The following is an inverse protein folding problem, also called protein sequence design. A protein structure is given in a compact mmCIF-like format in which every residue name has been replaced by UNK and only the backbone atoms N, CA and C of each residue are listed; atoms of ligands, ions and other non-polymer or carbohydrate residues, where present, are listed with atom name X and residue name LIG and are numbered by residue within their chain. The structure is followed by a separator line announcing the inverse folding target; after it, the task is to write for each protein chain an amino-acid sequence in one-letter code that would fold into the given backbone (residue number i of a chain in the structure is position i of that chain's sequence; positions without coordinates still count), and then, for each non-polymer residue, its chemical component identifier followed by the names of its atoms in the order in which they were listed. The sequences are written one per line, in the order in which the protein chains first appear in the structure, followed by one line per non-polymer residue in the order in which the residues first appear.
data_IF_425118735223
#
_entry.id   IF_425118735223
#
_cell.length_a   1.000
_cell.length_b   1.000
_cell.length_c   1.000
_cell.angle_alpha   90.00
_cell.angle_beta   90.00
_cell.angle_gamma   90.00
#
_symmetry.space_group_name_H-M   'P 1'
#
loop_
_entity.id
_entity.type
_entity.pdbx_description
1 polymer ?
#
# COMPACT_ATOMS: atom_id res chain seq x y z
N UNK A 1 37.44 -25.69 -1.89
CA UNK A 1 38.50 -25.98 -0.48
C UNK A 1 39.64 -25.23 -0.92
N UNK A 2 40.57 -25.94 -1.99
CA UNK A 2 42.04 -25.50 -2.24
C UNK A 2 42.02 -23.66 -2.34
N UNK A 3 41.06 -23.33 -3.70
CA UNK A 3 41.52 -22.42 -4.26
C UNK A 3 40.78 -20.80 -3.20
N UNK A 4 40.11 -21.25 -2.28
CA UNK A 4 39.65 -20.37 -1.19
C UNK A 4 40.05 -20.21 0.04
N UNK A 5 41.30 -20.81 -0.22
CA UNK A 5 42.54 -20.97 1.38
C UNK A 5 42.14 -21.84 2.57
N UNK A 6 41.06 -23.08 2.05
CA UNK A 6 40.49 -23.78 3.03
C UNK A 6 41.19 -25.23 3.53
N UNK A 7 42.25 -25.43 2.57
CA UNK A 7 43.45 -26.64 2.56
C UNK A 7 43.41 -27.44 3.57
N UNK A 8 43.99 -27.11 4.40
CA UNK A 8 43.43 -28.17 5.90
C UNK A 8 42.29 -28.49 6.41
N UNK A 9 41.21 -28.51 5.74
CA UNK A 9 40.33 -29.00 6.01
C UNK A 9 39.47 -30.06 5.10
N UNK A 10 40.20 -30.42 3.73
CA UNK A 10 39.90 -30.83 2.81
C UNK A 10 40.44 -32.45 3.77
N UNK A 11 40.99 -32.79 4.30
CA UNK A 11 41.21 -34.26 4.55
C UNK A 11 39.53 -34.63 5.43
N UNK A 12 38.99 -33.28 6.15
CA UNK A 12 37.89 -33.78 7.20
C UNK A 12 36.69 -34.62 6.14
N UNK A 13 36.46 -33.29 4.76
CA UNK A 13 35.45 -33.01 4.03
C UNK A 13 35.18 -34.65 3.30
N UNK A 14 36.43 -34.97 2.57
CA UNK A 14 37.29 -36.72 1.75
C UNK A 14 36.83 -37.29 3.09
N UNK A 15 36.92 -37.28 4.48
CA UNK A 15 36.59 -38.28 5.60
C UNK A 15 34.64 -38.51 5.66
N UNK A 16 34.13 -37.25 5.60
CA UNK A 16 32.60 -37.44 5.83
C UNK A 16 31.80 -37.33 4.32
N UNK A 17 32.89 -37.57 3.07
CA UNK A 17 32.32 -37.98 1.51
C UNK A 17 31.55 -36.67 1.20
N UNK A 18 31.66 -35.25 1.63
CA UNK A 18 30.72 -34.66 1.00
C UNK A 18 30.90 -34.01 -0.45
N UNK A 19 30.13 -34.22 -0.57
CA UNK A 19 29.65 -33.65 -2.45
C UNK A 19 28.96 -32.60 -2.32
N UNK A 20 28.34 -31.96 -3.61
CA UNK A 20 28.02 -31.06 -4.04
C UNK A 20 27.37 -30.30 -3.15
N UNK A 21 26.03 -31.72 -2.83
CA UNK A 21 24.81 -31.16 -2.87
C UNK A 21 25.09 -31.18 -0.52
N UNK A 22 25.20 -31.85 -0.50
CA UNK A 22 26.24 -31.65 0.88
C UNK A 22 26.98 -30.18 1.34
N UNK A 23 27.65 -29.89 0.36
CA UNK A 23 28.11 -28.92 0.78
C UNK A 23 27.74 -27.50 0.55
N UNK A 24 26.37 -27.71 -0.33
CA UNK A 24 25.49 -26.09 -0.49
C UNK A 24 24.58 -26.50 0.79
N UNK A 25 24.22 -27.78 1.26
CA UNK A 25 23.52 -27.54 2.50
C UNK A 25 24.28 -28.02 3.85
N UNK A 26 25.59 -27.75 4.14
CA UNK A 26 26.21 -27.92 5.32
C UNK A 26 25.85 -26.75 6.05
N UNK A 27 25.61 -27.19 7.60
CA UNK A 27 24.91 -26.23 8.37
C UNK A 27 26.10 -25.44 9.50
N UNK A 28 26.09 -24.92 10.34
CA UNK A 28 27.32 -23.77 10.95
C UNK A 28 27.79 -25.39 12.29
N UNK A 29 27.18 -25.86 12.59
CA UNK A 29 26.96 -27.24 13.44
C UNK A 29 27.84 -28.33 12.92
N UNK A 30 27.25 -28.59 12.02
CA UNK A 30 28.35 -29.90 10.88
C UNK A 30 30.17 -29.36 10.63
N UNK A 31 29.97 -28.14 10.30
CA UNK A 31 31.14 -27.75 10.43
C UNK A 31 32.25 -27.30 11.40
N UNK A 32 31.32 -27.40 12.97
CA UNK A 32 32.25 -27.35 14.18
C UNK A 32 32.40 -29.17 14.22
N UNK A 33 31.37 -30.15 14.49
CA UNK A 33 31.27 -31.28 14.73
C UNK A 33 32.17 -31.99 14.24
N UNK A 34 31.90 -32.05 12.93
CA UNK A 34 32.61 -33.14 11.85
C UNK A 34 33.31 -32.21 10.87
N UNK A 35 33.11 -31.61 10.38
CA UNK A 35 34.61 -30.62 9.87
C UNK A 35 36.07 -30.12 10.73
N UNK A 36 35.05 -30.29 11.85
CA UNK A 36 36.41 -29.31 13.36
C UNK A 36 36.55 -27.95 13.09
N UNK A 37 35.81 -27.12 12.14
CA UNK A 37 36.01 -26.03 12.33
C UNK A 37 36.03 -25.01 13.74
N UNK A 38 36.32 -25.15 14.69
CA UNK A 38 36.02 -24.89 15.74
C UNK A 38 36.08 -23.12 16.08
N UNK A 39 37.10 -22.43 15.59
CA UNK A 39 36.78 -20.99 15.18
C UNK A 39 35.80 -20.27 14.16
N UNK A 40 34.67 -19.75 15.25
CA UNK A 40 33.72 -18.76 14.63
C UNK A 40 34.10 -17.78 13.60
N UNK A 41 35.18 -17.39 13.33
CA UNK A 41 35.46 -16.62 12.15
C UNK A 41 36.14 -17.62 11.10
N UNK A 42 36.56 -18.50 11.15
CA UNK A 42 37.03 -19.06 9.90
C UNK A 42 35.60 -19.61 9.34
N UNK A 43 34.78 -20.40 10.07
CA UNK A 43 33.54 -20.67 9.71
C UNK A 43 32.75 -19.76 8.98
N UNK A 44 33.10 -18.25 9.74
CA UNK A 44 32.06 -17.28 9.43
C UNK A 44 32.65 -17.02 7.46
N UNK A 45 33.96 -16.74 7.48
CA UNK A 45 34.97 -16.73 6.38
C UNK A 45 34.17 -17.61 5.18
N UNK A 46 34.31 -18.93 5.48
CA UNK A 46 33.77 -20.20 4.84
C UNK A 46 32.33 -20.12 3.99
N UNK A 47 31.84 -19.90 5.07
CA UNK A 47 30.05 -19.39 4.98
C UNK A 47 29.93 -18.75 3.90
N UNK A 48 30.89 -17.08 4.27
CA UNK A 48 30.79 -16.20 2.86
C UNK A 48 30.95 -16.85 1.49
N UNK A 49 32.22 -17.54 1.38
CA UNK A 49 33.11 -18.04 0.38
C UNK A 49 31.71 -19.04 -0.17
N UNK A 50 31.10 -19.82 0.52
CA UNK A 50 30.26 -20.62 0.52
C UNK A 50 28.52 -19.85 -0.36
N UNK A 51 28.18 -19.04 -0.06
CA UNK A 51 27.19 -18.08 -0.34
C UNK A 51 27.46 -17.25 -1.75
N UNK A 52 28.88 -17.12 -1.65
CA UNK A 52 29.50 -16.85 -3.04
C UNK A 52 29.13 -17.60 -4.31
N UNK A 53 29.57 -18.72 -3.87
CA UNK A 53 29.83 -19.91 -4.50
C UNK A 53 28.17 -20.57 -4.98
N UNK A 54 27.02 -20.39 -3.87
CA UNK A 54 25.42 -20.64 -4.36
C UNK A 54 25.03 -19.71 -5.44
N UNK A 55 25.66 -18.33 -5.02
CA UNK A 55 24.82 -17.10 -5.83
C UNK A 55 25.43 -17.67 -7.54
N UNK A 56 26.53 -18.04 -7.48
CA UNK A 56 27.53 -18.27 -8.81
C UNK A 56 26.85 -19.70 -9.35
N UNK A 57 26.77 -20.70 -8.43
CA UNK A 57 26.10 -22.23 -8.86
C UNK A 57 24.75 -22.00 -10.11
N UNK A 58 24.82 -22.05 -11.21
CA UNK A 58 23.83 -22.46 -12.23
C UNK A 58 23.22 -23.64 -11.99
N UNK A 59 22.85 -24.25 -10.91
CA UNK A 59 22.29 -25.51 -10.43
C UNK A 59 20.70 -25.33 -9.55
N UNK A 60 19.78 -25.23 -10.56
CA UNK A 60 18.57 -24.62 -9.75
C UNK A 60 17.17 -24.66 -10.75
N UNK A 61 16.33 -24.09 -9.85
CA UNK A 61 15.11 -23.24 -11.15
C UNK A 61 15.54 -22.29 -11.08
N UNK A 62 15.57 -21.73 -12.61
CA UNK A 62 16.16 -20.25 -12.80
C UNK A 62 15.22 -19.58 -12.66
N UNK A 63 14.43 -19.92 -12.88
CA UNK A 63 13.01 -18.57 -11.94
C UNK A 63 13.49 -18.01 -11.26
N UNK A 64 13.40 -18.77 -9.68
CA UNK A 64 13.13 -18.61 -8.38
C UNK A 64 14.57 -18.56 -8.30
N UNK A 65 15.75 -18.46 -9.24
CA UNK A 65 17.15 -17.87 -8.96
C UNK A 65 17.02 -16.72 -9.69
N UNK A 66 16.18 -15.99 -10.53
CA UNK A 66 15.94 -14.65 -11.15
C UNK A 66 14.99 -13.60 -10.36
N UNK A 67 13.92 -14.07 -9.97
CA UNK A 67 12.93 -13.82 -8.91
C UNK A 67 14.27 -13.39 -7.57
N UNK A 68 14.57 -14.30 -7.06
CA UNK A 68 15.40 -13.67 -5.97
C UNK A 68 16.90 -12.74 -6.29
N UNK A 69 17.11 -12.65 -7.46
CA UNK A 69 18.19 -11.72 -8.14
C UNK A 69 17.14 -10.41 -8.21
N UNK A 70 16.06 -10.55 -8.53
CA UNK A 70 15.29 -9.01 -8.50
C UNK A 70 14.96 -8.46 -7.27
N UNK A 71 14.95 -9.15 -6.66
CA UNK A 71 15.00 -8.57 -5.14
C UNK A 71 16.40 -8.11 -4.28
N UNK A 72 17.49 -8.65 -4.92
CA UNK A 72 19.04 -7.99 -4.51
C UNK A 72 20.10 -8.86 -4.96
N UNK A 73 21.05 -8.72 -5.20
CA UNK A 73 22.57 -9.64 -5.55
C UNK A 73 22.80 -10.21 -4.26
N UNK A 74 22.25 -10.42 -2.95
CA UNK A 74 22.56 -11.16 -2.11
C UNK A 74 21.12 -12.37 -1.96
N UNK A 75 20.33 -12.45 -2.53
CA UNK A 75 19.35 -13.50 -2.69
C UNK A 75 19.52 -14.68 -3.09
N UNK A 76 20.34 -14.83 -4.34
CA UNK A 76 20.47 -15.89 -5.19
C UNK A 76 20.94 -17.01 -4.40
N UNK A 77 22.18 -16.43 -3.49
CA UNK A 77 22.69 -18.15 -2.43
C UNK A 77 21.56 -18.35 -1.52
N UNK A 78 20.01 -17.94 -1.23
CA UNK A 78 19.14 -18.91 -1.00
C UNK A 78 18.33 -20.10 -2.14
N UNK A 79 18.80 -19.81 -3.25
CA UNK A 79 18.22 -20.80 -3.68
C UNK A 79 18.44 -22.14 -3.43
N UNK A 80 19.47 -22.76 -3.70
CA UNK A 80 19.48 -24.30 -3.74
C UNK A 80 18.40 -24.73 -1.57
N UNK A 81 18.67 -23.36 -0.71
CA UNK A 81 18.08 -23.84 0.13
C UNK A 81 16.59 -23.96 -0.22
N UNK A 82 16.02 -22.94 -0.63
CA UNK A 82 14.39 -23.22 -1.10
C UNK A 82 14.21 -24.60 -1.60
N UNK A 83 14.79 -24.71 -3.08
CA UNK A 83 14.63 -25.69 -3.67
C UNK A 83 14.64 -27.26 -2.83
N UNK A 84 15.49 -27.38 -2.01
CA UNK A 84 15.48 -28.04 -1.00
C UNK A 84 15.12 -28.64 0.08
N UNK A 85 14.09 -27.99 0.23
CA UNK A 85 12.95 -27.69 1.06
C UNK A 85 11.80 -27.99 0.16
N UNK A 86 11.80 -28.24 -1.39
CA UNK A 86 10.69 -28.30 -2.28
C UNK A 86 9.86 -27.00 -2.60
N UNK A 87 10.34 -26.03 -1.96
CA UNK A 87 10.00 -24.38 -2.33
C UNK A 87 10.11 -24.12 -3.69
N UNK A 88 9.19 -23.86 -4.11
CA UNK A 88 8.97 -23.39 -6.07
C UNK A 88 7.99 -22.19 -5.88
N UNK A 89 8.39 -21.56 -6.87
CA UNK A 89 7.61 -20.13 -7.12
C UNK A 89 6.34 -20.22 -6.63
N UNK A 90 6.08 -21.41 -7.32
CA UNK A 90 3.68 -21.40 -6.78
C UNK A 90 3.78 -21.72 -5.17
N UNK A 91 4.46 -22.22 -4.73
CA UNK A 91 4.97 -22.03 -2.97
C UNK A 91 4.48 -21.08 -2.44
N UNK A 92 5.72 -20.44 -3.28
CA UNK A 92 6.05 -19.23 -2.19
C UNK A 92 4.94 -18.45 -1.98
N UNK A 93 3.58 -18.11 -2.19
CA UNK A 93 2.29 -17.68 -1.87
C UNK A 93 2.46 -18.11 -0.03
N UNK A 94 2.51 -19.58 0.18
CA UNK A 94 2.42 -20.53 1.24
C UNK A 94 3.03 -19.97 2.37
N UNK A 95 4.28 -19.65 1.87
CA UNK A 95 5.25 -20.16 2.92
C UNK A 95 5.44 -18.81 4.25
N UNK A 96 5.41 -19.01 5.32
CA UNK A 96 5.78 -17.99 6.42
C UNK A 96 7.02 -18.06 6.92
N UNK A 97 7.56 -16.77 7.74
CA UNK A 97 8.51 -16.70 8.41
C UNK A 97 9.29 -18.09 9.53
N UNK A 98 8.17 -18.96 9.56
CA UNK A 98 9.38 -20.37 10.00
C UNK A 98 9.56 -21.66 9.42
N UNK A 99 8.89 -21.48 8.07
CA UNK A 99 9.72 -22.40 6.70
C UNK A 99 10.73 -21.59 6.11
N UNK A 100 10.78 -19.96 5.94
CA UNK A 100 12.23 -19.31 5.56
C UNK A 100 13.50 -19.72 6.98
N UNK A 101 12.97 -19.41 8.08
CA UNK A 101 13.76 -19.56 9.14
C UNK A 101 14.35 -21.07 9.67
N UNK A 102 13.44 -22.03 9.67
CA UNK A 102 13.78 -23.47 10.25
C UNK A 102 14.29 -24.50 9.22
N UNK A 103 13.24 -24.52 7.71
CA UNK A 103 13.45 -25.09 7.02
C UNK A 103 14.45 -25.13 5.87
N UNK A 104 14.54 -23.48 5.23
CA UNK A 104 15.20 -23.03 4.52
C UNK A 104 16.61 -22.34 4.69
N UNK A 105 16.80 -22.40 6.04
CA UNK A 105 18.24 -22.05 6.83
C UNK A 105 18.24 -20.09 6.41
N UNK A 106 17.49 -19.86 6.50
CA UNK A 106 17.75 -18.22 5.94
C UNK A 106 17.67 -17.37 7.38
N UNK A 107 18.94 -17.36 8.33
CA UNK A 107 18.67 -16.84 9.70
C UNK A 107 18.80 -15.21 10.10
N UNK A 108 19.11 -14.52 8.62
CA UNK A 108 18.89 -13.34 8.64
C UNK A 108 17.44 -12.88 8.65
N UNK A 109 16.94 -12.22 9.83
CA UNK A 109 15.40 -11.71 9.69
C UNK A 109 14.79 -10.51 8.64
N UNK A 110 15.91 -9.69 8.33
CA UNK A 110 15.85 -8.78 6.98
C UNK A 110 15.66 -8.99 5.84
N UNK A 111 16.21 -10.20 5.63
CA UNK A 111 16.09 -11.32 4.32
C UNK A 111 14.71 -12.04 4.02
N UNK A 112 14.45 -12.75 5.16
CA UNK A 112 13.12 -13.50 5.81
C UNK A 112 12.18 -12.15 5.20
N UNK A 113 11.91 -11.09 6.27
CA UNK A 113 11.31 -10.16 5.93
C UNK A 113 10.39 -9.53 4.36
N UNK A 114 12.29 -9.19 3.72
CA UNK A 114 12.29 -8.97 2.20
C UNK A 114 11.35 -10.18 1.66
N UNK A 115 11.83 -10.92 1.61
CA UNK A 115 11.42 -12.28 0.61
C UNK A 115 10.01 -12.22 0.79
N UNK A 116 9.54 -12.60 2.59
CA UNK A 116 7.93 -12.65 2.64
C UNK A 116 7.42 -11.26 2.07
N UNK A 117 7.56 -10.19 1.94
CA UNK A 117 7.22 -8.92 1.20
C UNK A 117 7.00 -8.90 -0.15
N UNK A 118 7.97 -9.65 -0.42
CA UNK A 118 8.11 -9.75 -2.61
C UNK A 118 7.28 -10.54 -2.89
N UNK A 119 6.74 -12.00 -1.71
CA UNK A 119 5.67 -13.01 -2.20
C UNK A 119 4.41 -12.46 -2.10
N UNK A 120 4.29 -11.01 -1.41
CA UNK A 120 2.92 -11.00 -1.64
C UNK A 120 2.25 -10.10 -2.72
N UNK A 121 3.01 -9.69 -3.69
CA UNK A 121 3.05 -9.44 -4.93
C UNK A 121 2.75 -10.34 -5.87
N UNK A 122 3.09 -11.31 -6.05
CA UNK A 122 3.29 -12.75 -6.64
C UNK A 122 1.77 -13.56 -6.54
N UNK A 123 1.43 -13.58 -5.33
CA UNK A 123 0.07 -14.14 -4.98
C UNK A 123 -0.72 -13.13 -5.27
N UNK A 124 -1.55 -13.17 -6.48
CA UNK A 124 -2.89 -12.00 -7.01
C UNK A 124 -4.03 -12.52 -5.75
N UNK A 125 -3.46 -13.45 -4.53
CA UNK A 125 -4.51 -13.55 -3.59
C UNK A 125 -3.98 -12.57 -2.65
N UNK A 126 -4.70 -11.48 -2.43
CA UNK A 126 -5.43 -10.64 -1.50
C UNK A 126 -5.82 -11.46 -0.49
N UNK A 127 -5.94 -11.59 0.97
CA UNK A 127 -6.69 -12.19 1.62
C UNK A 127 -6.83 -13.56 1.81
N UNK A 128 -5.84 -14.48 2.47
CA UNK A 128 -6.22 -15.25 3.65
C UNK A 128 -6.22 -15.22 5.31
N UNK A 129 -6.25 -14.24 5.82
CA UNK A 129 -6.03 -14.26 7.08
C UNK A 129 -5.75 -15.74 7.35
N UNK A 130 -4.86 -15.45 8.58
CA UNK A 130 -3.97 -16.92 9.02
C UNK A 130 -4.98 -17.68 9.73
N UNK A 131 -5.24 -18.90 8.97
CA UNK A 131 -6.02 -20.59 9.52
C UNK A 131 -5.45 -21.07 10.14
N UNK A 132 -4.04 -21.20 10.33
CA UNK A 132 -3.56 -22.81 10.42
C UNK A 132 -2.44 -21.74 11.29
N UNK A 133 -2.56 -21.44 12.58
CA UNK A 133 -1.69 -21.08 13.87
C UNK A 133 -2.14 -22.47 14.76
N UNK A 134 -1.14 -23.42 14.61
CA UNK A 134 -1.18 -24.51 15.55
C UNK A 134 -0.91 -23.87 17.26
N UNK A 135 -1.90 -24.50 18.37
CA UNK A 135 -1.88 -24.39 19.51
C UNK A 135 -0.67 -24.60 20.30
N UNK A 136 0.43 -24.36 20.76
CA UNK A 136 1.27 -24.65 21.67
C UNK A 136 2.82 -22.81 21.25
N UNK A 137 2.65 -22.07 22.34
CA UNK A 137 3.33 -21.75 23.64
C UNK A 137 2.76 -20.41 24.02
N UNK A 138 2.80 -20.16 25.57
CA UNK A 138 2.31 -18.95 26.09
C UNK A 138 3.15 -17.27 26.08
N UNK A 139 2.51 -16.44 25.26
CA UNK A 139 3.63 -15.56 25.61
C UNK A 139 3.20 -14.81 26.64
N UNK A 140 4.60 -14.22 27.72
CA UNK A 140 4.30 -14.00 28.88
C UNK A 140 3.60 -12.68 29.03
N UNK A 141 3.30 -12.44 29.87
CA UNK A 141 2.19 -11.38 30.44
C UNK A 141 2.83 -10.25 30.84
N UNK A 142 2.23 -8.90 29.69
CA UNK A 142 1.98 -8.00 30.66
C UNK A 142 1.07 -7.30 30.20
N UNK A 143 0.82 -6.70 31.99
CA UNK A 143 -0.70 -7.11 32.83
C UNK A 143 -1.16 -5.99 32.00
N UNK A 144 -1.93 -5.65 32.60
CA UNK A 144 -3.39 -4.61 31.91
C UNK A 144 -3.53 -3.06 32.70
N UNK A 145 -3.88 -2.01 31.83
CA UNK A 145 -4.27 -0.81 32.35
C UNK A 145 -4.49 -0.49 31.13
N UNK A 146 -5.62 0.10 30.35
CA UNK A 146 -7.14 0.53 30.64
C UNK A 146 -7.68 0.64 29.93
N UNK A 147 -9.27 0.12 30.46
CA UNK A 147 -10.39 0.54 29.45
C UNK A 147 -10.62 1.63 29.07
N UNK A 148 -10.31 2.00 27.90
CA UNK A 148 -10.77 3.10 27.23
C UNK A 148 -11.27 2.24 26.10
N UNK A 149 -12.76 1.98 26.00
CA UNK A 149 -13.38 1.88 24.97
C UNK A 149 -13.40 3.36 23.77
N UNK A 150 -12.50 2.74 22.74
CA UNK A 150 -12.70 3.83 22.18
C UNK A 150 -11.86 3.57 20.77
N UNK A 151 -12.71 2.42 19.64
CA UNK A 151 -12.27 2.31 18.64
C UNK A 151 -11.77 3.54 17.51
N UNK A 152 -10.80 3.84 17.48
CA UNK A 152 -10.54 4.52 15.78
C UNK A 152 -10.23 4.00 14.62
N UNK A 153 -10.47 3.23 13.63
CA UNK A 153 -10.43 3.14 12.11
C UNK A 153 -9.13 2.65 11.94
N UNK A 154 -8.84 1.25 11.86
CA UNK A 154 -7.48 0.89 11.15
C UNK A 154 -8.81 0.80 9.71
N UNK A 155 -8.69 1.36 9.28
CA UNK A 155 -8.95 2.26 7.69
C UNK A 155 -7.74 1.34 7.11
N UNK A 156 -8.62 0.24 6.71
CA UNK A 156 -6.54 -0.76 6.18
C UNK A 156 -6.65 -0.38 4.44
N UNK A 157 -7.22 0.51 4.09
CA UNK A 157 -7.61 0.80 3.03
C UNK A 157 -7.15 2.64 2.21
N UNK A 158 -6.16 2.65 1.32
CA UNK A 158 -6.09 4.24 1.36
C UNK A 158 -6.70 5.21 0.49
N UNK A 159 -7.40 3.99 -0.88
CA UNK A 159 -7.93 4.64 -1.90
C UNK A 159 -8.83 3.50 -2.48
N UNK A 160 -10.18 4.13 -2.52
CA UNK A 160 -11.23 3.28 -3.27
C UNK A 160 -11.67 3.91 -4.15
N UNK A 161 -11.59 3.32 -5.61
CA UNK A 161 -11.34 3.99 -6.77
C UNK A 161 -13.54 3.53 -7.39
N UNK A 162 -14.54 4.57 -7.30
CA UNK A 162 -15.39 4.08 -8.05
C UNK A 162 -15.76 4.78 -9.44
N UNK A 163 -16.25 4.15 -10.14
CA UNK A 163 -16.21 4.28 -11.95
C UNK A 163 -16.90 3.64 -12.44
N UNK A 164 -17.61 4.41 -13.54
CA UNK A 164 -18.33 3.91 -14.45
C UNK A 164 -17.86 2.52 -15.89
N UNK A 165 -18.25 1.11 -15.25
CA UNK A 165 -17.29 0.42 -16.16
C UNK A 165 -17.70 0.42 -17.58
N UNK A 166 -18.80 0.97 -18.14
CA UNK A 166 -18.90 1.07 -19.26
C UNK A 166 -17.84 2.26 -19.83
N UNK A 167 -17.44 3.62 -19.27
CA UNK A 167 -17.16 4.44 -19.67
C UNK A 167 -15.49 4.75 -19.23
N UNK A 168 -15.58 4.44 -17.58
CA UNK A 168 -14.29 5.06 -17.28
C UNK A 168 -12.82 4.04 -16.69
N UNK A 169 -13.53 2.50 -17.32
CA UNK A 169 -12.71 1.52 -16.94
C UNK A 169 -11.04 1.91 -17.05
N UNK A 170 -10.83 2.57 -18.60
CA UNK A 170 -9.62 2.99 -18.49
C UNK A 170 -8.71 3.84 -17.71
N UNK A 171 -9.18 5.50 -17.49
CA UNK A 171 -8.94 5.65 -16.56
C UNK A 171 -8.51 5.33 -15.15
N UNK A 172 -9.52 4.77 -14.61
CA UNK A 172 -10.01 3.83 -13.13
C UNK A 172 -8.51 3.00 -13.30
N UNK A 173 -8.28 2.11 -14.31
CA UNK A 173 -6.87 1.96 -14.15
C UNK A 173 -5.56 2.03 -14.12
N UNK A 174 -5.82 3.47 -15.03
CA UNK A 174 -4.19 4.04 -15.17
C UNK A 174 -4.38 4.82 -13.72
N UNK A 175 -5.73 5.22 -13.12
CA UNK A 175 -5.47 6.24 -11.74
C UNK A 175 -4.54 5.06 -10.93
N UNK A 176 -5.09 3.75 -10.92
CA UNK A 176 -4.57 2.93 -9.67
C UNK A 176 -2.95 2.11 -10.28
N UNK A 177 -2.80 1.78 -11.41
CA UNK A 177 -1.12 1.97 -11.20
C UNK A 177 -0.28 3.19 -10.97
N UNK A 178 -0.90 4.63 -11.22
CA UNK A 178 -0.16 5.29 -10.60
C UNK A 178 -0.04 5.56 -9.76
N UNK A 179 -1.29 5.68 -8.71
CA UNK A 179 -1.36 5.20 -7.05
C UNK A 179 -0.77 4.55 -6.30
N UNK A 180 -0.62 3.21 -6.96
CA UNK A 180 0.03 2.10 -6.96
C UNK A 180 1.94 2.57 -6.77
N UNK A 181 1.95 2.92 -8.14
CA UNK A 181 3.68 3.14 -7.58
C UNK A 181 4.04 4.34 -6.53
N UNK A 182 3.33 5.04 -6.61
CA UNK A 182 3.00 5.75 -4.95
C UNK A 182 2.84 5.79 -3.97
N UNK A 183 2.84 3.69 -3.58
CA UNK A 183 2.78 3.00 -2.35
C UNK A 183 1.81 3.40 -2.07
N UNK A 184 0.71 4.29 -2.22
CA UNK A 184 -0.98 4.14 -2.60
C UNK A 184 -1.72 2.52 -1.84
N UNK A 185 -2.62 1.90 -0.97
CA UNK A 185 -3.32 0.59 -1.19
C UNK A 185 -4.55 1.06 -1.80
N UNK A 186 -4.79 0.58 -3.33
CA UNK A 186 -6.16 0.89 -3.90
C UNK A 186 -6.52 -0.02 -4.01
N UNK A 187 -7.84 0.12 -3.81
CA UNK A 187 -9.07 -0.37 -4.57
C UNK A 187 -9.70 -0.50 -5.66
N UNK A 188 -9.80 -1.44 -6.90
CA UNK A 188 -11.11 -0.65 -7.82
C UNK A 188 -12.13 -1.97 -8.02
N UNK A 189 -13.72 -1.85 -8.28
CA UNK A 189 -14.50 -2.58 -8.16
C UNK A 189 -14.05 -3.36 -9.82
N UNK A 190 -13.10 -4.62 -9.71
CA UNK A 190 -12.74 -5.67 -10.94
C UNK A 190 -13.91 -6.57 -11.24
N UNK A 191 -14.27 -7.33 -12.16
CA UNK A 191 -15.77 -8.12 -12.86
C UNK A 191 -15.98 -9.08 -12.13
N UNK A 192 -14.35 -10.00 -11.34
CA UNK A 192 -14.91 -10.99 -10.75
C UNK A 192 -15.20 -11.70 -9.50
N UNK A 193 -16.79 -11.23 -9.19
CA UNK A 193 -17.04 -11.36 -7.80
C UNK A 193 -18.92 -11.99 -8.35
N UNK A 194 -18.86 -13.73 -8.63
CA UNK A 194 -20.30 -13.91 -8.72
C UNK A 194 -21.32 -13.91 -7.51
N UNK A 195 -22.45 -13.71 -8.25
CA UNK A 195 -23.51 -12.90 -7.05
C UNK A 195 -24.17 -13.97 -6.38
N UNK A 196 -24.27 -13.14 -5.08
CA UNK A 196 -25.10 -13.75 -4.06
C UNK A 196 -24.58 -13.01 -2.47
N UNK A 197 -23.49 -12.33 -2.41
CA UNK A 197 -22.93 -12.20 -0.82
C UNK A 197 -22.01 -10.75 -0.68
N UNK A 198 -21.59 -10.27 -2.21
CA UNK A 198 -20.85 -9.43 -2.03
C UNK A 198 -21.16 -8.23 -1.79
N UNK A 199 -22.32 -7.64 -1.77
CA UNK A 199 -22.63 -5.97 -1.20
C UNK A 199 -22.42 -5.71 -0.11
N UNK A 200 -22.53 -6.19 0.84
CA UNK A 200 -21.78 -6.10 1.96
C UNK A 200 -20.29 -6.37 2.17
N UNK A 201 -19.56 -6.85 1.23
CA UNK A 201 -17.72 -6.31 1.61
C UNK A 201 -17.61 -5.48 0.61
N UNK A 202 -18.25 -5.37 -0.85
CA UNK A 202 -17.84 -3.47 -1.11
C UNK A 202 -18.19 -2.65 -0.27
N UNK A 203 -19.48 -2.13 0.25
CA UNK A 203 -19.90 -1.40 0.94
C UNK A 203 -18.64 -1.03 2.67
N UNK A 204 -18.72 -2.15 2.59
CA UNK A 204 -17.56 -2.05 3.73
C UNK A 204 -15.82 -1.97 3.70
N UNK A 205 -15.47 -1.90 2.23
CA UNK A 205 -14.57 -1.34 1.70
C UNK A 205 -14.41 -0.24 1.71
N UNK A 206 -15.30 0.40 1.31
CA UNK A 206 -15.59 2.03 0.99
C UNK A 206 -15.79 2.67 2.60
N UNK A 207 -16.29 2.12 3.73
CA UNK A 207 -16.32 2.26 5.04
C UNK A 207 -15.28 2.21 5.71
N UNK A 208 -14.08 1.33 5.22
CA UNK A 208 -13.25 0.86 5.59
C UNK A 208 -11.59 1.95 4.90
N UNK A 209 -12.08 3.04 3.88
CA UNK A 209 -11.46 3.81 2.96
C UNK A 209 -10.74 5.22 3.71
N UNK A 210 -10.26 5.98 3.80
CA UNK A 210 -9.39 6.75 4.13
C UNK A 210 -9.79 8.18 3.12
N UNK A 211 -10.05 7.73 1.64
CA UNK A 211 -10.28 8.29 0.15
C UNK A 211 -11.35 7.30 -0.67
N UNK A 212 -12.02 8.56 -1.21
CA UNK A 212 -13.28 7.68 -2.47
C UNK A 212 -12.63 8.90 -3.37
N UNK A 213 -12.68 7.61 -4.56
CA UNK A 213 -12.04 8.58 -6.17
C UNK A 213 -13.19 7.98 -6.75
N UNK A 214 -13.70 9.09 -7.03
CA UNK A 214 -15.32 8.99 -8.11
C UNK A 214 -14.67 9.45 -9.88
N UNK A 215 -14.25 8.47 -10.12
CA UNK A 215 -14.23 8.80 -12.01
C UNK A 215 -15.57 8.92 -12.52
N UNK A 216 -15.74 10.32 -13.29
CA UNK A 216 -16.41 10.98 -13.52
C UNK A 216 -16.16 10.97 -15.31
N UNK A 217 -17.02 10.17 -16.31
CA UNK A 217 -16.65 9.71 -17.56
C UNK A 217 -17.84 10.19 -18.27
N UNK A 218 -17.63 10.64 -18.86
CA UNK A 218 -18.96 10.66 -19.68
C UNK A 218 -20.08 9.95 -19.24
N UNK A 219 -21.25 10.49 -19.22
CA UNK A 219 -22.54 9.94 -18.47
C UNK A 219 -22.74 8.69 -17.35
N UNK A 220 -21.70 9.05 -16.64
CA UNK A 220 -21.05 8.31 -15.34
C UNK A 220 -22.37 8.24 -14.72
N UNK A 221 -22.97 9.56 -14.47
CA UNK A 221 -24.24 9.30 -13.59
C UNK A 221 -25.45 9.11 -13.70
N UNK A 222 -25.48 8.89 -15.34
CA UNK A 222 -26.84 8.76 -16.04
C UNK A 222 -27.68 7.80 -15.78
N UNK A 223 -27.64 7.12 -15.16
CA UNK A 223 -28.02 5.89 -14.27
C UNK A 223 -28.60 6.11 -12.98
N UNK A 224 -27.95 6.95 -12.16
CA UNK A 224 -28.19 7.30 -10.78
C UNK A 224 -29.13 8.47 -10.75
N UNK A 225 -29.11 9.26 -11.76
CA UNK A 225 -30.91 9.71 -12.09
C UNK A 225 -31.92 9.18 -11.74
N UNK A 226 -32.93 9.75 -10.98
CA UNK A 226 -33.90 9.05 -10.40
C UNK A 226 -33.84 7.42 -9.74
N UNK A 227 -32.70 6.93 -9.72
CA UNK A 227 -32.83 6.12 -8.76
C UNK A 227 -33.10 6.25 -7.08
N UNK A 228 -34.62 6.20 -7.10
CA UNK A 228 -34.38 6.09 -5.50
C UNK A 228 -34.77 4.92 -4.86
N UNK A 229 -34.80 3.53 -5.85
CA UNK A 229 -34.39 2.24 -5.19
C UNK A 229 -32.83 1.76 -5.40
N UNK A 230 -32.38 2.19 -4.98
CA UNK A 230 -30.80 2.37 -4.62
C UNK A 230 -30.09 1.23 -5.54
N UNK A 231 -30.69 0.80 -7.14
CA UNK A 231 -30.52 0.30 -7.96
C UNK A 231 -29.37 0.22 -8.45
N UNK A 232 -28.45 1.24 -8.80
CA UNK A 232 -27.11 1.33 -9.21
C UNK A 232 -26.20 0.99 -8.34
N UNK A 233 -24.75 0.88 -8.62
CA UNK A 233 -23.50 0.72 -7.64
C UNK A 233 -23.01 1.44 -7.41
N UNK A 234 -22.79 2.52 -8.49
CA UNK A 234 -22.14 3.90 -8.33
C UNK A 234 -22.92 4.79 -7.25
N UNK A 235 -24.28 4.55 -7.28
CA UNK A 235 -25.19 5.08 -6.55
C UNK A 235 -25.18 4.67 -4.87
N UNK A 236 -25.54 3.57 -4.75
CA UNK A 236 -24.87 3.28 -2.80
C UNK A 236 -23.33 3.45 -2.86
N UNK A 237 -22.40 3.48 -3.77
CA UNK A 237 -21.78 3.22 -3.57
C UNK A 237 -21.13 5.29 -3.03
N UNK A 238 -21.56 5.78 -3.90
CA UNK A 238 -21.53 7.56 -3.48
C UNK A 238 -22.03 7.61 -1.63
N UNK A 239 -23.39 7.32 -2.06
CA UNK A 239 -23.99 7.37 -0.29
C UNK A 239 -23.21 6.72 0.49
N UNK A 240 -22.99 5.83 0.81
CA UNK A 240 -21.79 5.19 1.42
C UNK A 240 -20.41 5.63 1.44
N UNK A 241 -20.09 6.40 0.94
CA UNK A 241 -18.92 7.58 0.63
C UNK A 241 -19.14 8.42 2.08
N UNK A 242 -20.37 9.25 1.54
CA UNK A 242 -20.85 10.38 1.90
C UNK A 242 -21.38 9.98 3.73
N UNK A 243 -21.90 8.98 3.82
CA UNK A 243 -22.13 8.69 5.35
C UNK A 243 -20.85 8.56 6.11
N UNK A 244 -19.64 7.59 5.52
CA UNK A 244 -18.55 7.21 5.92
C UNK A 244 -17.57 8.57 6.13
N UNK A 245 -17.92 9.22 5.79
CA UNK A 245 -17.43 11.18 5.83
C UNK A 245 -15.89 10.67 5.18
N UNK A 246 -15.92 9.57 4.08
CA UNK A 246 -14.55 9.33 3.30
C UNK A 246 -14.16 11.25 2.79
N UNK A 247 -12.62 10.89 2.34
CA UNK A 247 -11.99 12.17 1.70
C UNK A 247 -12.50 12.15 0.11
N UNK A 248 -13.41 12.53 -0.40
CA UNK A 248 -14.04 12.27 -1.63
C UNK A 248 -13.36 12.99 -2.61
N UNK A 249 -12.94 12.64 -3.88
CA UNK A 249 -12.25 13.59 -4.09
C UNK A 249 -13.18 13.22 -5.99
N UNK A 250 -13.61 13.82 -6.55
CA UNK A 250 -13.85 13.49 -7.98
C UNK A 250 -12.81 13.97 -9.12
N UNK A 251 -12.77 12.54 -9.85
CA UNK A 251 -11.98 12.78 -10.87
C UNK A 251 -12.49 13.03 -12.68
N UNK A 252 -12.91 14.15 -13.09
CA UNK A 252 -13.59 14.11 -14.08
C UNK A 252 -13.14 14.69 -15.64
N UNK A 253 -13.44 13.16 -16.27
CA UNK A 253 -12.70 12.74 -17.64
C UNK A 253 -13.96 13.05 -19.03
N UNK A 254 -13.92 14.45 -19.23
CA UNK A 254 -14.96 15.26 -20.54
C UNK A 254 -16.26 15.18 -20.04
N UNK A 255 -16.52 14.90 -18.76
CA UNK A 255 -17.75 14.84 -17.81
C UNK A 255 -18.46 16.34 -17.35
N UNK A 256 -19.77 16.26 -17.56
CA UNK A 256 -20.35 17.70 -17.51
C UNK A 256 -21.73 17.46 -16.24
N UNK A 257 -21.33 18.54 -15.19
CA UNK A 257 -22.26 17.95 -14.04
C UNK A 257 -23.71 18.18 -14.25
N UNK A 258 -24.64 17.23 -14.01
CA UNK A 258 -26.07 17.27 -14.70
C UNK A 258 -27.10 18.40 -12.95
N UNK A 259 -27.94 18.95 -13.36
CA UNK A 259 -28.52 19.56 -12.54
C UNK A 259 -28.83 18.71 -11.18
N UNK A 260 -28.35 19.46 -9.49
CA UNK A 260 -28.67 18.70 -8.36
C UNK A 260 -29.76 18.52 -8.13
N UNK A 261 -30.92 18.94 -8.81
CA UNK A 261 -32.39 18.22 -8.70
C UNK A 261 -32.32 17.47 -9.53
N UNK A 262 -31.79 17.03 -10.61
CA UNK A 262 -31.84 15.67 -11.49
C UNK A 262 -31.33 14.60 -10.50
N UNK A 263 -30.31 14.62 -9.83
CA UNK A 263 -29.92 13.66 -8.77
C UNK A 263 -30.73 13.69 -7.28
N UNK A 264 -30.77 12.02 -6.82
CA UNK A 264 -31.52 11.31 -5.48
C UNK A 264 -31.00 12.65 -4.46
N UNK A 265 -31.54 12.79 -3.35
CA UNK A 265 -31.72 14.30 -2.26
C UNK A 265 -30.03 13.72 -1.71
N UNK A 266 -30.08 12.24 -1.05
CA UNK A 266 -28.73 11.91 -0.35
C UNK A 266 -27.43 12.03 -1.39
N UNK A 267 -27.58 12.14 -2.91
CA UNK A 267 -26.08 11.95 -3.50
C UNK A 267 -25.36 13.37 -4.25
N UNK A 268 -26.99 14.50 -3.82
CA UNK A 268 -26.63 15.37 -4.11
C UNK A 268 -25.24 16.36 -3.94
N UNK A 269 -24.88 15.76 -2.56
CA UNK A 269 -23.89 16.52 -2.21
C UNK A 269 -22.98 16.48 -2.74
N UNK A 270 -22.30 15.74 -3.84
CA UNK A 270 -21.15 15.19 -4.10
C UNK A 270 -20.75 16.31 -5.33
N UNK A 271 -21.52 17.28 -5.84
CA UNK A 271 -21.92 18.04 -6.87
C UNK A 271 -20.67 19.26 -6.39
N UNK A 272 -20.77 19.66 -5.00
CA UNK A 272 -20.05 20.48 -4.10
C UNK A 272 -18.62 20.00 -3.73
N UNK A 273 -18.05 18.98 -3.64
CA UNK A 273 -16.50 18.21 -3.63
C UNK A 273 -15.59 19.06 -4.69
N UNK A 274 -15.15 19.63 -4.38
CA UNK A 274 -13.36 19.80 -4.83
C UNK A 274 -12.78 18.65 -5.89
N UNK A 275 -13.40 18.61 -7.29
CA UNK A 275 -12.81 17.90 -8.20
C UNK A 275 -11.53 18.21 -8.80
N UNK A 276 -11.02 17.15 -10.22
CA UNK A 276 -9.86 17.25 -10.50
C UNK A 276 -10.68 17.08 -12.06
N UNK A 277 -10.03 18.23 -12.95
CA UNK A 277 -9.81 17.59 -14.21
C UNK A 277 -9.38 17.19 -14.67
N UNK A 278 -9.34 16.26 -15.45
CA UNK A 278 -8.23 14.86 -16.11
C UNK A 278 -7.99 15.89 -17.65
N UNK A 279 -7.16 15.68 -17.64
CA UNK A 279 -6.42 16.34 -19.11
C UNK A 279 -5.26 15.18 -19.07
N UNK A 280 -5.84 14.81 -20.91
CA UNK A 280 -4.65 13.79 -21.53
C UNK A 280 -3.14 13.88 -21.77
N UNK A 281 -3.06 15.84 -21.85
CA UNK A 281 -1.63 15.75 -22.33
C UNK A 281 -1.13 16.23 -20.80
N UNK A 282 -1.44 16.08 -19.84
CA UNK A 282 -0.79 16.80 -18.75
C UNK A 282 -1.50 15.50 -17.61
N UNK A 283 -1.36 14.53 -17.63
CA UNK A 283 -1.58 13.50 -16.77
C UNK A 283 -0.86 13.24 -15.31
N UNK A 284 0.61 13.29 -15.53
CA UNK A 284 1.67 13.26 -14.43
C UNK A 284 0.93 14.67 -13.15
N UNK A 285 0.80 16.09 -13.73
CA UNK A 285 0.47 16.72 -13.18
C UNK A 285 -0.87 16.71 -12.30
N UNK A 286 -2.14 15.91 -13.15
CA UNK A 286 -2.87 15.43 -12.77
C UNK A 286 -2.92 14.80 -11.11
N UNK A 287 -2.02 13.67 -11.83
CA UNK A 287 -2.18 12.30 -10.52
C UNK A 287 -1.18 13.33 -9.55
N UNK A 288 -0.27 13.87 -9.45
CA UNK A 288 0.34 14.68 -8.11
C UNK A 288 -0.42 15.88 -7.66
N UNK A 289 -1.78 16.04 -8.10
CA UNK A 289 -2.29 17.02 -8.05
C UNK A 289 -3.72 15.68 -7.00
N UNK A 290 -3.98 14.72 -7.77
CA UNK A 290 -4.59 13.82 -6.83
C UNK A 290 -3.72 13.45 -5.41
N UNK A 291 -2.55 13.24 -5.54
CA UNK A 291 -1.88 13.13 -4.93
C UNK A 291 -1.99 14.22 -3.07
N UNK A 292 -2.20 15.48 -3.67
CA UNK A 292 -1.73 16.38 -2.36
C UNK A 292 -3.75 16.15 -2.06
N UNK A 293 -4.51 16.61 -2.47
CA UNK A 293 -6.21 15.95 -2.16
C UNK A 293 -6.13 14.44 -1.19
N UNK A 294 -5.21 13.78 -1.99
CA UNK A 294 -5.60 12.10 -0.81
C UNK A 294 -4.40 12.54 0.33
N UNK A 295 -3.46 12.92 0.59
CA UNK A 295 -2.91 13.28 1.72
C UNK A 295 -3.18 14.46 2.68
N UNK A 296 -4.50 14.97 2.32
CA UNK A 296 -5.14 16.30 3.00
C UNK A 296 -4.34 17.56 2.94
N UNK A 297 -3.41 18.10 2.17
CA UNK A 297 -2.35 19.15 2.48
C UNK A 297 -3.48 20.22 1.70
N UNK A 298 -4.05 19.94 1.15
CA UNK A 298 -5.35 21.25 0.69
C UNK A 298 -6.44 21.46 1.42
N UNK A 299 -6.98 20.43 1.94
CA UNK A 299 -8.23 20.40 2.76
C UNK A 299 -8.14 21.24 3.77
N UNK A 300 -6.89 21.47 4.66
CA UNK A 300 -6.15 22.06 5.38
C UNK A 300 -5.78 23.16 5.81
N UNK A 301 -5.45 23.55 4.68
CA UNK A 301 -5.13 25.05 4.00
C UNK A 301 -6.39 25.49 3.93
N UNK A 302 -7.93 25.28 3.19
CA UNK A 302 -9.02 25.86 3.24
C UNK A 302 -9.56 26.23 4.59
N UNK A 303 -9.77 25.06 5.54
CA UNK A 303 -9.91 24.79 6.90
C UNK A 303 -9.54 26.19 7.90
N UNK A 304 -8.34 25.93 7.77
CA UNK A 304 -7.39 27.19 8.13
C UNK A 304 -7.47 29.07 7.81
N UNK A 305 -8.03 28.73 6.12
CA UNK A 305 -8.04 30.24 5.95
C UNK A 305 -9.42 30.52 5.94
N UNK A 306 -10.72 29.56 6.10
CA UNK A 306 -12.22 30.04 6.39
C UNK A 306 -12.46 29.99 7.77
N UNK A 307 -11.41 29.65 8.79
CA UNK A 307 -10.94 30.02 10.08
C UNK A 307 -10.63 31.54 10.23
N UNK A 308 -9.47 31.79 10.12
CA UNK A 308 -8.59 32.80 9.47
C UNK A 308 -9.20 34.38 9.15
N UNK A 309 -10.50 33.88 8.12
CA UNK A 309 -11.32 34.89 7.65
C UNK A 309 -12.47 34.74 8.86
N UNK A 310 -12.96 34.09 9.05
CA UNK A 310 -13.76 34.25 10.16
C UNK A 310 -13.54 35.06 11.69
N UNK A 311 -12.10 34.73 12.05
CA UNK A 311 -11.39 35.67 13.28
C UNK A 311 -10.86 36.85 13.27
N UNK A 312 -10.73 37.41 11.92
CA UNK A 312 -10.79 38.92 11.44
C UNK A 312 -11.76 39.84 11.83
N UNK A 313 -12.86 39.10 12.23
CA UNK A 313 -14.20 39.69 11.70
C UNK A 313 -14.77 40.43 13.08
N UNK A 314 -14.10 40.11 14.84
CA UNK A 314 -14.25 40.63 15.69
C UNK A 314 -13.53 40.98 16.72
N UNK A 315 -13.28 42.57 16.84
CA UNK A 315 -13.05 43.59 17.89
C UNK A 315 -11.98 44.00 17.94
N UNK A 316 -12.03 45.30 17.53
CA UNK A 316 -11.35 46.41 18.62
C UNK A 316 -11.99 47.66 17.87
N UNK A 317 -12.71 48.43 18.62
CA UNK A 317 -12.99 48.40 19.97
C UNK A 317 -13.98 50.35 20.17
N UNK A 318 -14.75 50.20 20.98
CA UNK A 318 -15.27 51.78 21.23
C UNK A 318 -14.37 52.45 22.05
N UNK A 319 -14.56 53.83 21.81
CA UNK A 319 -13.46 55.00 22.62
C UNK A 319 -13.53 56.40 22.11
N UNK A 320 -14.65 56.92 22.31
CA UNK A 320 -15.42 58.29 22.67
C UNK A 320 -14.37 59.70 22.29
N UNK A 321 -15.15 60.44 21.40
CA UNK A 321 -15.74 61.04 21.32
C UNK A 321 -14.49 62.66 21.53
N UNK A 322 -14.28 63.90 20.64
CA UNK A 322 -13.52 65.46 20.22
C UNK A 322 -14.79 65.85 19.35
N UNK A 323 -14.77 67.20 19.89
CA UNK A 323 -15.86 67.95 18.85
C UNK A 323 -14.65 68.64 18.40
N UNK A 324 -14.93 70.07 17.71
CA UNK A 324 -14.34 70.53 16.39
C UNK A 324 -13.17 70.64 15.86
N UNK A 325 -14.52 70.99 14.40
CA UNK A 325 -14.18 71.76 14.04
C UNK A 325 -13.66 73.04 13.19
N UNK A 326 -13.35 73.04 12.20
CA UNK A 326 -13.47 74.59 11.36
C UNK A 326 -13.41 74.48 9.29
N UNK A 327 -14.00 75.24 9.15
CA UNK A 327 -14.54 75.55 7.98
C UNK A 327 -13.38 76.21 6.62
N UNK A 328 -14.14 76.13 5.66
CA UNK A 328 -13.44 77.07 4.77
C UNK A 328 -12.32 76.28 3.55
N UNK A 329 -12.36 76.30 2.65
CA UNK A 329 -13.22 76.92 1.44
C UNK A 329 -12.85 76.22 -0.07
N UNK A 330 -13.49 76.67 -1.37
CA UNK A 330 -13.55 76.85 -3.03
C UNK A 330 -12.87 76.70 -3.10
N UNK A 331 -12.67 76.08 -4.60
CA UNK A 331 -12.05 76.92 -6.12
C UNK A 331 -11.14 75.83 -6.55
N UNK A 332 -11.60 76.01 -7.63
CA UNK A 332 -10.24 76.14 -9.17
C UNK A 332 -9.76 75.17 -9.90
N UNK A 333 -10.41 74.29 -10.64
CA UNK A 333 -10.30 74.74 -12.25
C UNK A 333 -9.14 74.82 -12.73
N UNK A 334 -8.88 74.42 -14.05
CA UNK A 334 -7.98 74.00 -15.35
C UNK A 334 -6.82 73.37 -14.69
N UNK A 335 -6.35 72.98 -16.46
CA UNK A 335 -5.22 71.85 -16.48
C UNK A 335 -5.68 71.06 -17.70
#
# INVERSE_FOLDING_TARGET
MKNIGFASFCVAFEKHRVDGDLLITITEKELTQDAQMESSLLRRRFLRELALLKSNTCSGDWELKEWLKNLGPEYPQYTHNLMHCGIDLDLLPFINEDHLFNDAGITNGVHRMKILRAIKPLSGLRDYARVFDSPTRPKRAILPSDQTDTNPNMKNLDVFISYRRATGSLLASLLKVHLQLRSFTVFIDVEKLEAGKFDNNLLNSIRNAHNFVLVLSTSALDRCKGDVEYKDWVHREIVTALESKCNIIPVMDTFRWPKPEELPEDMRAICYFNGIKWIHDYQDACIDKLERFLRGEENMKQYLEQTVVGLKGTQSGHGLRNSRGDSHDSNGSTG
#
